data_IF_719251615641
#
_entry.id   IF_719251615641
#
_cell.length_a   1.000
_cell.length_b   1.000
_cell.length_c   1.000
_cell.angle_alpha   90.00
_cell.angle_beta   90.00
_cell.angle_gamma   90.00
#
_symmetry.space_group_name_H-M   'P 1'
#
loop_
_entity.id
_entity.type
_entity.pdbx_description
1 polymer ?
#
# COMPACT_ATOMS: atom_id res chain seq x y z
N UNK A 1 -48.43 1.61 -1.33
CA UNK A 1 -47.45 1.00 -1.53
C UNK A 1 -46.92 1.87 0.19
N UNK A 2 -47.26 1.45 1.36
CA UNK A 2 -46.37 1.76 2.41
C UNK A 2 -44.73 1.46 2.72
N UNK A 3 -44.51 2.73 2.16
CA UNK A 3 -42.83 2.67 2.71
C UNK A 3 -42.35 2.94 4.03
N UNK A 4 -42.53 1.66 4.84
CA UNK A 4 -41.84 1.22 6.40
C UNK A 4 -40.60 1.70 6.44
N UNK A 5 -41.34 3.22 7.00
CA UNK A 5 -39.42 3.62 7.71
C UNK A 5 -38.53 2.77 8.10
N UNK A 6 -37.72 2.35 7.54
CA UNK A 6 -36.60 1.87 8.01
C UNK A 6 -35.66 2.44 8.54
N UNK A 7 -35.22 2.42 9.95
CA UNK A 7 -34.34 2.90 10.92
C UNK A 7 -32.80 2.68 10.43
N UNK A 8 -31.93 3.33 10.64
CA UNK A 8 -30.35 3.40 11.12
C UNK A 8 -30.14 1.97 10.55
N UNK A 9 -30.14 1.36 11.90
CA UNK A 9 -29.72 0.05 11.59
C UNK A 9 -30.05 -0.71 10.33
N UNK A 10 -31.00 -0.55 9.88
CA UNK A 10 -31.58 -1.44 8.31
C UNK A 10 -30.25 -1.16 7.21
N UNK A 11 -30.14 -0.04 7.44
CA UNK A 11 -29.11 1.19 6.48
C UNK A 11 -28.27 0.37 6.44
N UNK A 12 -27.47 0.27 8.05
CA UNK A 12 -25.82 -0.38 8.27
C UNK A 12 -25.85 -1.86 8.03
N UNK A 13 -27.06 -2.63 8.35
CA UNK A 13 -26.91 -4.02 8.39
C UNK A 13 -26.49 -3.73 6.40
N UNK A 14 -27.62 -3.21 5.37
CA UNK A 14 -27.45 -3.33 4.20
C UNK A 14 -25.89 -2.56 3.80
N UNK A 15 -25.49 -1.98 4.38
CA UNK A 15 -24.39 -1.52 4.20
C UNK A 15 -22.82 -2.13 4.74
N UNK A 16 -23.21 -2.99 5.41
CA UNK A 16 -22.34 -4.07 6.42
C UNK A 16 -22.43 -5.24 4.96
N UNK A 17 -23.30 -5.63 4.81
CA UNK A 17 -23.75 -6.79 3.57
C UNK A 17 -22.54 -6.41 1.89
N UNK A 18 -22.98 -5.00 1.71
CA UNK A 18 -22.76 -4.92 0.35
C UNK A 18 -20.83 -4.70 0.34
N UNK A 19 -20.58 -4.04 1.71
CA UNK A 19 -19.11 -4.18 1.71
C UNK A 19 -18.30 -5.94 1.87
N UNK A 20 -19.46 -6.91 2.44
CA UNK A 20 -18.88 -7.93 2.50
C UNK A 20 -18.94 -8.70 1.36
N UNK A 21 -19.83 -7.91 0.46
CA UNK A 21 -19.93 -8.75 -0.82
C UNK A 21 -18.82 -8.27 -2.01
N UNK A 22 -18.57 -6.52 -1.48
CA UNK A 22 -17.53 -5.96 -2.00
C UNK A 22 -16.02 -6.40 -1.98
N UNK A 23 -15.80 -6.59 -0.65
CA UNK A 23 -14.68 -7.48 -0.60
C UNK A 23 -14.39 -9.43 -1.25
N UNK A 24 -15.55 -9.73 -1.16
CA UNK A 24 -15.88 -11.15 -1.96
C UNK A 24 -15.20 -11.01 -3.48
N UNK A 25 -15.91 -9.89 -4.02
CA UNK A 25 -15.71 -9.61 -5.69
C UNK A 25 -14.31 -9.64 -5.57
N UNK A 26 -13.67 -8.50 -4.74
CA UNK A 26 -12.61 -8.50 -4.91
C UNK A 26 -11.85 -9.50 -4.71
N UNK A 27 -12.04 -10.68 -3.84
CA UNK A 27 -11.62 -11.67 -3.47
C UNK A 27 -11.43 -12.98 -4.64
N UNK A 28 -12.45 -12.66 -5.55
CA UNK A 28 -12.05 -13.36 -6.88
C UNK A 28 -11.33 -13.00 -7.46
N UNK A 29 -10.73 -11.83 -7.27
CA UNK A 29 -9.35 -11.41 -7.57
C UNK A 29 -8.36 -11.16 -6.84
N UNK A 30 -8.42 -12.32 -5.76
CA UNK A 30 -7.16 -12.46 -4.65
C UNK A 30 -6.34 -12.54 -5.23
N UNK A 31 -5.63 -13.30 -6.36
CA UNK A 31 -4.15 -13.43 -6.99
C UNK A 31 -3.73 -11.82 -7.40
N UNK A 32 -4.60 -11.06 -7.88
CA UNK A 32 -4.35 -9.56 -7.93
C UNK A 32 -3.68 -8.55 -6.84
N UNK A 33 -4.19 -9.13 -5.64
CA UNK A 33 -4.81 -8.19 -4.71
C UNK A 33 -3.20 -8.21 -3.85
N UNK A 34 -2.63 -9.93 -3.73
CA UNK A 34 -1.60 -10.02 -3.36
C UNK A 34 -0.23 -10.14 -4.09
N UNK A 35 -0.48 -10.08 -5.56
CA UNK A 35 0.41 -9.53 -6.33
C UNK A 35 0.36 -8.38 -6.64
N UNK A 36 -0.16 -7.04 -6.38
CA UNK A 36 -0.25 -5.90 -6.55
C UNK A 36 0.74 -5.32 -4.95
N UNK A 37 0.16 -6.10 -3.91
CA UNK A 37 0.57 -6.10 -2.61
C UNK A 37 2.24 -6.24 -2.25
N UNK A 38 2.70 -7.72 -3.31
CA UNK A 38 3.77 -8.18 -2.84
C UNK A 38 4.69 -7.72 -3.57
N UNK A 39 3.98 -7.51 -4.92
CA UNK A 39 4.96 -6.27 -5.89
C UNK A 39 5.51 -4.64 -5.52
N UNK A 40 4.25 -4.34 -5.00
CA UNK A 40 4.34 -2.99 -4.41
C UNK A 40 5.65 -3.30 -2.81
N UNK A 41 5.23 -3.84 -2.23
CA UNK A 41 6.33 -4.43 -1.02
C UNK A 41 8.04 -4.66 -1.37
N UNK A 42 7.56 -5.42 -2.85
CA UNK A 42 9.48 -5.87 -3.56
C UNK A 42 9.66 -4.99 -4.15
N UNK A 43 8.80 -4.12 -4.23
CA UNK A 43 9.64 -2.76 -5.56
C UNK A 43 10.60 -1.91 -4.40
N UNK A 44 9.56 -1.75 -3.64
CA UNK A 44 9.84 -1.05 -2.37
C UNK A 44 11.75 -1.54 -1.83
N UNK A 45 11.28 -2.60 -1.16
CA UNK A 45 12.49 -3.93 -0.66
C UNK A 45 13.63 -3.62 -2.11
N UNK A 46 13.14 -3.55 -3.10
CA UNK A 46 14.37 -3.88 -4.34
C UNK A 46 14.96 -2.11 -4.57
N UNK A 47 14.20 -1.29 -3.92
CA UNK A 47 14.76 0.41 -4.00
C UNK A 47 15.79 0.28 -2.57
N UNK A 48 15.48 -0.33 -1.45
CA UNK A 48 16.41 -0.56 -0.29
C UNK A 48 17.75 -1.13 -0.94
N UNK A 49 17.63 -2.39 -1.03
CA UNK A 49 18.99 -3.19 -2.02
C UNK A 49 19.45 -2.49 -2.93
N UNK A 50 18.78 -1.45 -3.75
CA UNK A 50 19.91 -0.76 -4.90
C UNK A 50 20.66 0.36 -4.27
N UNK A 51 20.25 1.10 -2.88
CA UNK A 51 20.90 2.10 -2.42
C UNK A 51 22.18 1.48 -1.38
N UNK A 52 21.67 0.15 -0.90
CA UNK A 52 22.76 -0.88 -0.34
C UNK A 52 23.89 -1.29 -1.14
N UNK A 53 23.87 -1.65 -2.03
CA UNK A 53 24.61 -2.52 -2.92
C UNK A 53 25.73 -1.06 -3.61
N UNK A 54 24.79 0.17 -4.12
CA UNK A 54 25.29 1.59 -4.36
C UNK A 54 26.29 1.79 -3.21
N UNK A 55 25.87 1.92 -2.00
CA UNK A 55 26.87 2.47 -1.14
C UNK A 55 28.09 1.33 -0.78
N UNK A 56 27.44 0.36 -1.25
CA UNK A 56 28.63 -1.14 -0.40
C UNK A 56 29.91 -0.54 -1.40
N UNK A 57 29.84 -0.38 -2.96
CA UNK A 57 30.93 0.12 -3.65
C UNK A 57 31.13 1.68 -3.79
N UNK A 58 30.22 2.75 -3.55
CA UNK A 58 30.78 4.45 -3.54
C UNK A 58 30.40 4.63 -1.74
N UNK A 59 31.21 4.82 -1.28
CA UNK A 59 31.77 5.29 0.42
C UNK A 59 31.06 6.72 0.19
N UNK A 60 30.56 7.42 -0.87
CA UNK A 60 30.48 8.62 -0.50
C UNK A 60 29.54 9.09 -2.34
N UNK A 61 28.59 9.22 -2.19
CA UNK A 61 27.96 10.15 -3.86
C UNK A 61 27.52 11.78 -3.45
N UNK A 62 29.00 12.35 -4.42
CA UNK A 62 29.21 13.75 -4.04
C UNK A 62 29.34 14.11 -2.92
N UNK A 63 29.73 13.61 -1.56
CA UNK A 63 30.20 14.13 -0.33
C UNK A 63 28.98 13.28 0.49
N UNK A 64 27.80 13.19 -0.43
CA UNK A 64 26.22 12.57 0.80
C UNK A 64 26.90 11.43 1.46
N UNK A 65 26.86 10.97 2.39
CA UNK A 65 27.22 9.41 3.18
C UNK A 65 25.44 8.71 2.60
N UNK A 66 25.76 7.58 3.17
CA UNK A 66 24.66 6.77 2.76
C UNK A 66 23.45 7.02 3.66
N UNK A 67 23.62 7.08 5.00
CA UNK A 67 22.39 7.62 6.06
C UNK A 67 21.91 8.78 5.42
N UNK A 68 22.08 9.67 5.06
CA UNK A 68 21.80 11.14 4.34
C UNK A 68 21.06 10.74 3.14
N UNK A 69 21.59 9.87 2.12
CA UNK A 69 20.86 9.25 1.04
C UNK A 69 19.26 8.82 1.66
N UNK A 70 19.72 7.57 2.10
CA UNK A 70 18.69 6.86 2.62
C UNK A 70 17.84 7.71 3.54
N UNK A 71 18.02 8.77 4.25
CA UNK A 71 17.21 9.79 4.96
C UNK A 71 16.61 10.39 3.55
N UNK A 72 16.66 11.07 2.48
CA UNK A 72 16.00 11.85 1.53
C UNK A 72 15.49 10.88 0.63
N UNK A 73 15.55 9.70 0.59
CA UNK A 73 14.74 8.47 0.07
C UNK A 73 13.37 7.98 1.12
N UNK A 74 13.58 8.00 2.04
CA UNK A 74 12.64 7.61 3.23
C UNK A 74 11.60 9.49 3.13
N UNK A 75 11.88 10.25 2.88
CA UNK A 75 10.98 11.52 2.94
C UNK A 75 10.42 11.67 1.57
N UNK A 76 11.35 11.23 0.27
CA UNK A 76 10.44 11.09 -0.75
C UNK A 76 9.45 10.32 -0.49
N UNK A 77 9.17 8.99 0.03
CA UNK A 77 8.27 8.18 -0.06
C UNK A 77 7.08 8.76 0.91
N UNK A 78 7.92 9.72 1.39
CA UNK A 78 6.06 10.11 2.39
C UNK A 78 5.40 11.46 2.10
N UNK A 79 6.45 11.98 1.14
CA UNK A 79 5.76 12.89 0.62
C UNK A 79 4.86 13.00 -0.74
N UNK A 80 4.98 11.17 -0.83
CA UNK A 80 4.30 11.23 -1.95
C UNK A 80 2.42 10.11 -1.17
#
# INVERSE_FOLDING_TARGET
MALKKRGLGFYAKIYFKIVAQDIKSKMSYRADFFISTIGMIATNVAGFITFLIMFGKFPSINGWSYNEILFLYGFSLISI
#
